data_IF_628343635771
#
_entry.id   IF_628343635771
#
_cell.length_a   1.000
_cell.length_b   1.000
_cell.length_c   1.000
_cell.angle_alpha   90.00
_cell.angle_beta   90.00
_cell.angle_gamma   90.00
#
_symmetry.space_group_name_H-M   'P 1'
#
loop_
_entity.id
_entity.type
_entity.pdbx_description
1 polymer ?
#
# COMPACT_ATOMS: atom_id res chain seq x y z
N UNK A 1 10.09 1.61 -22.45
CA UNK A 1 10.28 2.12 -21.21
C UNK A 1 9.15 2.48 -20.19
N UNK A 2 9.16 1.32 -18.93
CA UNK A 2 8.44 0.82 -18.03
C UNK A 2 9.34 1.37 -16.83
N UNK A 3 8.61 2.58 -16.17
CA UNK A 3 9.14 3.07 -15.12
C UNK A 3 7.70 3.66 -14.00
N UNK A 4 7.42 2.30 -13.41
CA UNK A 4 6.77 2.48 -12.31
C UNK A 4 8.17 3.16 -11.19
N UNK A 5 7.56 3.96 -10.40
CA UNK A 5 8.13 4.39 -9.81
C UNK A 5 7.40 4.88 -8.08
N UNK A 6 8.00 4.53 -6.99
CA UNK A 6 7.11 4.76 -5.78
C UNK A 6 7.65 6.12 -5.45
N UNK A 7 7.16 7.15 -5.83
CA UNK A 7 7.66 8.57 -5.42
C UNK A 7 7.65 8.55 -3.92
N UNK A 8 6.54 7.82 -3.12
CA UNK A 8 6.18 7.99 -1.56
C UNK A 8 6.00 7.06 -1.05
N UNK A 9 7.40 6.46 -0.04
CA UNK A 9 6.71 5.13 1.02
C UNK A 9 5.93 5.09 1.46
N UNK A 10 4.78 4.56 2.44
CA UNK A 10 4.62 4.73 3.34
C UNK A 10 5.31 4.60 5.06
N UNK A 11 5.08 5.39 5.80
CA UNK A 11 5.96 5.82 6.95
C UNK A 11 5.00 5.07 8.00
N UNK A 12 5.80 4.64 8.73
CA UNK A 12 5.52 3.70 9.93
C UNK A 12 4.71 4.69 10.92
N UNK A 13 4.21 4.17 11.70
CA UNK A 13 3.61 5.41 12.80
C UNK A 13 3.60 4.41 14.02
N UNK A 14 3.31 4.72 15.21
CA UNK A 14 3.16 4.08 16.66
C UNK A 14 1.59 5.24 16.92
N UNK A 15 0.39 4.15 17.26
CA UNK A 15 -0.96 5.01 18.21
C UNK A 15 -1.19 4.30 19.21
N UNK A 16 -1.98 4.81 20.25
CA UNK A 16 -3.07 4.10 20.76
C UNK A 16 -3.81 2.76 19.94
N UNK A 17 -4.48 1.67 20.88
CA UNK A 17 -5.03 0.97 20.51
C UNK A 17 -6.45 1.71 20.07
N UNK A 18 -6.97 0.97 19.06
CA UNK A 18 -8.40 1.34 18.61
C UNK A 18 -8.39 3.00 17.40
N UNK A 19 -6.88 3.42 17.63
CA UNK A 19 -6.79 4.53 16.88
C UNK A 19 -7.09 4.40 15.36
N UNK A 20 -7.85 5.41 14.67
CA UNK A 20 -7.96 5.35 13.18
C UNK A 20 -6.60 5.83 11.93
N UNK A 21 -5.74 4.76 11.78
CA UNK A 21 -4.56 5.03 10.69
C UNK A 21 -4.81 5.36 8.99
N UNK A 22 -4.48 6.06 9.10
CA UNK A 22 -4.22 5.81 7.21
C UNK A 22 -2.29 5.62 6.83
N UNK A 23 -2.27 4.49 5.98
CA UNK A 23 -1.28 4.84 5.53
C UNK A 23 -1.48 4.97 4.00
N UNK A 24 -0.29 5.67 3.26
CA UNK A 24 -0.44 6.01 1.84
C UNK A 24 1.07 6.14 1.37
N UNK A 25 0.73 5.13 0.35
CA UNK A 25 1.75 5.22 -0.78
C UNK A 25 1.45 6.23 -2.27
N UNK A 26 2.26 6.69 -2.78
CA UNK A 26 2.42 7.57 -4.24
C UNK A 26 3.30 6.80 -4.95
N UNK A 27 2.82 6.60 -6.05
CA UNK A 27 3.55 5.89 -7.59
C UNK A 27 3.25 6.82 -8.64
N UNK A 28 4.23 6.85 -9.50
CA UNK A 28 4.02 7.86 -10.85
C UNK A 28 4.30 6.59 -11.51
N UNK A 29 3.75 6.80 -13.21
CA UNK A 29 3.94 5.40 -13.99
C UNK A 29 3.47 6.02 -15.41
N UNK A 30 3.76 5.47 -16.58
CA UNK A 30 2.85 5.97 -17.89
C UNK A 30 1.62 5.63 -17.98
N UNK A 31 1.07 4.45 -17.13
CA UNK A 31 -0.29 3.73 -17.35
C UNK A 31 -0.83 4.10 -16.06
N UNK A 32 -2.04 3.54 -16.24
CA UNK A 32 -3.13 3.46 -14.69
C UNK A 32 -2.42 2.50 -13.95
N UNK A 33 -2.01 2.81 -12.68
CA UNK A 33 -1.41 1.92 -11.80
C UNK A 33 -2.64 1.52 -10.72
N UNK A 34 -2.37 0.12 -10.28
CA UNK A 34 -3.15 -0.73 -9.62
C UNK A 34 -2.18 -0.43 -8.28
N UNK A 35 -2.88 -0.62 -7.19
CA UNK A 35 -2.68 -0.65 -6.40
C UNK A 35 -3.37 -1.97 -5.47
N UNK A 36 -2.56 -2.88 -4.55
CA UNK A 36 -2.73 -3.92 -3.37
C UNK A 36 -2.06 -4.02 -2.22
N UNK A 37 -3.02 -3.53 -1.20
CA UNK A 37 -2.12 -4.02 0.00
C UNK A 37 -1.85 -5.56 0.75
N UNK A 38 -0.74 -5.87 1.46
CA UNK A 38 -1.02 -7.38 2.03
C UNK A 38 -0.83 -7.26 3.30
N UNK A 39 -0.38 -8.10 4.25
CA UNK A 39 -0.13 -7.97 5.91
C UNK A 39 0.90 -8.91 5.65
N UNK A 40 1.74 -8.61 6.74
CA UNK A 40 2.98 -9.62 6.91
C UNK A 40 2.67 -10.69 6.30
N UNK A 41 1.63 -11.57 6.55
CA UNK A 41 1.48 -13.20 6.13
C UNK A 41 1.36 -13.28 4.44
N UNK A 42 1.71 -11.59 3.68
CA UNK A 42 1.02 -11.77 2.29
C UNK A 42 -0.14 -12.35 1.65
N UNK A 43 -0.93 -11.91 2.78
CA UNK A 43 -2.53 -11.72 2.54
C UNK A 43 -2.83 -10.89 2.16
N UNK A 44 -3.55 -10.80 0.98
CA UNK A 44 -4.73 -9.68 0.34
C UNK A 44 -5.29 -8.74 1.38
N UNK A 45 -5.24 -7.35 1.70
CA UNK A 45 -6.09 -6.75 2.62
C UNK A 45 -7.43 -6.73 1.91
N UNK A 46 -8.45 -6.84 2.14
CA UNK A 46 -9.63 -7.01 1.53
C UNK A 46 -10.01 -5.50 1.06
N UNK A 47 -10.34 -4.88 -0.10
CA UNK A 47 -10.99 -3.25 0.05
C UNK A 47 -9.42 -2.38 -0.38
N UNK A 48 -7.99 -3.21 -0.21
CA UNK A 48 -6.98 -2.49 0.07
C UNK A 48 -6.43 -2.10 -1.76
N UNK A 49 -7.54 -1.68 -2.32
CA UNK A 49 -7.14 -2.04 -4.31
C UNK A 49 -6.96 -0.47 -3.83
N UNK A 50 -6.74 0.53 -2.69
CA UNK A 50 -5.89 2.08 -3.11
C UNK A 50 -4.81 2.90 -2.63
N UNK A 51 -4.54 3.59 -2.99
CA UNK A 51 -2.98 4.23 -2.60
C UNK A 51 -2.86 3.90 -1.12
N UNK A 52 -4.42 4.83 -0.57
CA UNK A 52 -4.72 5.20 0.54
C UNK A 52 -5.01 4.03 1.53
N UNK A 53 -4.59 3.19 2.56
CA UNK A 53 -5.09 1.75 3.10
C UNK A 53 -5.01 2.84 4.66
N UNK A 54 -6.48 2.48 4.97
CA UNK A 54 -7.28 3.00 5.99
C UNK A 54 -7.36 2.68 7.23
N UNK A 55 -7.34 1.89 8.29
CA UNK A 55 -7.40 0.44 9.36
C UNK A 55 -7.37 1.19 10.67
N UNK A 56 -8.56 0.41 11.56
CA UNK A 56 -8.17 0.63 13.28
C UNK A 56 -6.38 -0.41 13.50
N UNK A 57 -5.83 0.62 14.42
CA UNK A 57 -4.92 -0.15 15.19
C UNK A 57 -5.24 -1.00 16.32
N UNK A 58 -5.54 -1.97 16.25
CA UNK A 58 -5.35 -3.39 17.04
C UNK A 58 -4.70 -3.98 17.48
N UNK A 59 -3.49 -4.07 17.35
CA UNK A 59 -2.02 -4.73 17.44
C UNK A 59 -1.12 -3.95 16.10
N UNK A 60 -0.39 -3.70 16.55
CA UNK A 60 1.14 -3.65 16.04
C UNK A 60 1.07 -5.03 14.75
N UNK A 61 1.05 -4.19 13.35
CA UNK A 61 0.94 -4.74 12.11
C UNK A 61 1.92 -4.09 10.97
N UNK A 62 2.41 -5.13 10.19
CA UNK A 62 3.12 -4.68 9.31
C UNK A 62 1.82 -4.61 7.64
N UNK A 63 2.14 -3.85 6.81
CA UNK A 63 1.43 -3.40 5.42
C UNK A 63 2.75 -3.40 4.36
N UNK A 64 2.48 -4.13 3.43
CA UNK A 64 3.14 -3.92 1.89
C UNK A 64 1.94 -3.58 1.51
N UNK A 65 2.65 -2.86 0.03
CA UNK A 65 1.58 -2.08 -1.16
C UNK A 65 2.80 -2.50 -2.43
N UNK A 66 1.96 -3.85 -2.60
CA UNK A 66 2.08 -4.05 -4.41
C UNK A 66 1.68 -2.42 -4.94
N UNK A 67 2.70 -1.91 -6.02
CA UNK A 67 1.81 -0.91 -7.22
C UNK A 67 1.96 -1.66 -8.66
N UNK A 68 0.89 -1.81 -9.28
CA UNK A 68 1.34 -2.69 -10.84
C UNK A 68 0.38 -1.65 -11.76
N UNK A 69 1.19 -2.49 -13.21
CA UNK A 69 0.47 -1.64 -14.02
C UNK A 69 0.04 -2.90 -15.15
N UNK A 70 -0.78 -2.26 -16.02
CA UNK A 70 -1.63 -3.73 -16.91
C UNK A 70 -0.88 -4.45 -18.02
N UNK A 71 0.41 -4.22 -17.51
CA UNK A 71 1.31 -4.59 -18.55
C UNK A 71 2.29 -5.94 -17.35
N UNK A 72 1.49 -6.36 -16.38
CA UNK A 72 2.29 -7.04 -15.35
C UNK A 72 3.31 -6.55 -14.82
N UNK A 73 3.71 -5.51 -14.98
CA UNK A 73 5.28 -4.96 -14.14
C UNK A 73 4.54 -4.45 -12.53
N UNK A 74 5.43 -4.43 -11.41
CA UNK A 74 4.87 -4.35 -10.61
C UNK A 74 6.48 -4.07 -9.50
N UNK A 75 5.87 -3.29 -8.34
CA UNK A 75 6.95 -2.27 -7.46
C UNK A 75 6.08 -2.75 -6.34
N UNK A 76 7.57 -2.65 -5.18
CA UNK A 76 7.13 -2.75 -3.43
C UNK A 76 7.31 -1.48 -2.67
#
# INVERSE_FOLDING_TARGET
IKEIVIVRHPVSVCVPVNHKVTLRVRAEGKSILHYQWFTEDEREVPGGTQADLTFTAVKTQLFVCRVNDPFNNCVF
#
